data_IF_581487032894
#
_entry.id   IF_581487032894
#
_cell.length_a   1.000
_cell.length_b   1.000
_cell.length_c   1.000
_cell.angle_alpha   90.00
_cell.angle_beta   90.00
_cell.angle_gamma   90.00
#
_symmetry.space_group_name_H-M   'P 1'
#
loop_
_entity.id
_entity.type
_entity.pdbx_description
1 polymer ?
#
# COMPACT_ATOMS: atom_id res chain seq x y z
N UNK A 1 -48.97 -5.01 -8.29
CA UNK A 1 -47.94 -5.60 -8.85
C UNK A 1 -46.63 -4.75 -9.48
N UNK A 2 -47.01 -3.17 -9.79
CA UNK A 2 -45.35 -2.32 -9.77
C UNK A 2 -44.46 -2.47 -8.64
N UNK A 3 -45.15 -2.66 -6.81
CA UNK A 3 -44.03 -2.25 -6.49
C UNK A 3 -43.45 -3.51 -5.91
N UNK A 4 -43.74 -4.82 -6.55
CA UNK A 4 -43.38 -5.79 -6.59
C UNK A 4 -41.92 -6.04 -7.84
N UNK A 5 -42.35 -5.74 -8.70
CA UNK A 5 -41.43 -4.97 -9.85
C UNK A 5 -40.43 -3.94 -9.67
N UNK A 6 -40.14 -3.45 -8.64
CA UNK A 6 -39.24 -2.62 -8.15
C UNK A 6 -38.42 -2.91 -7.56
N UNK A 7 -38.96 -3.53 -6.64
CA UNK A 7 -38.30 -4.10 -5.75
C UNK A 7 -37.15 -5.22 -6.51
N UNK A 8 -37.82 -6.41 -7.67
CA UNK A 8 -36.94 -7.13 -8.12
C UNK A 8 -35.71 -5.97 -8.81
N UNK A 9 -36.28 -5.12 -9.64
CA UNK A 9 -35.04 -4.53 -10.37
C UNK A 9 -34.15 -4.42 -9.46
N UNK A 10 -34.36 -3.44 -8.22
CA UNK A 10 -33.20 -3.39 -7.20
C UNK A 10 -32.24 -4.14 -6.61
N UNK A 11 -33.10 -5.19 -6.53
CA UNK A 11 -32.02 -6.54 -5.95
C UNK A 11 -31.57 -6.62 -7.24
N UNK A 12 -31.70 -7.15 -8.14
CA UNK A 12 -30.70 -7.26 -9.48
C UNK A 12 -29.83 -6.24 -9.83
N UNK A 13 -30.19 -4.42 -9.71
CA UNK A 13 -29.29 -3.83 -9.90
C UNK A 13 -27.99 -3.70 -8.80
N UNK A 14 -28.31 -3.88 -7.41
CA UNK A 14 -27.65 -4.04 -6.53
C UNK A 14 -26.28 -5.46 -6.64
N UNK A 15 -27.21 -6.70 -7.29
CA UNK A 15 -26.44 -7.53 -7.49
C UNK A 15 -25.51 -7.83 -8.76
N UNK A 16 -25.52 -6.88 -9.82
CA UNK A 16 -24.84 -6.54 -10.61
C UNK A 16 -23.51 -5.94 -10.42
N UNK A 17 -23.86 -4.47 -9.71
CA UNK A 17 -22.98 -3.44 -9.23
C UNK A 17 -22.09 -4.36 -8.30
N UNK A 18 -22.68 -5.22 -7.35
CA UNK A 18 -21.83 -6.11 -6.23
C UNK A 18 -20.98 -6.90 -6.90
N UNK A 19 -21.23 -7.39 -8.19
CA UNK A 19 -20.18 -8.13 -8.98
C UNK A 19 -19.51 -7.83 -9.57
N UNK A 20 -19.91 -6.76 -10.51
CA UNK A 20 -18.60 -5.40 -11.07
C UNK A 20 -17.66 -5.01 -10.03
N UNK A 21 -18.08 -4.91 -8.72
CA UNK A 21 -16.80 -4.58 -7.82
C UNK A 21 -16.30 -5.68 -7.75
N UNK A 22 -16.56 -6.91 -7.20
CA UNK A 22 -15.81 -7.84 -7.23
C UNK A 22 -14.87 -8.32 -8.01
N UNK A 23 -15.41 -8.30 -9.75
CA UNK A 23 -14.90 -8.40 -10.46
C UNK A 23 -13.13 -7.46 -10.88
N UNK A 24 -13.54 -5.99 -10.14
CA UNK A 24 -12.57 -5.22 -10.21
C UNK A 24 -11.43 -5.23 -9.46
N UNK A 25 -12.21 -5.90 -7.85
CA UNK A 25 -10.53 -6.24 -6.80
C UNK A 25 -10.21 -7.49 -7.25
N UNK A 26 -10.83 -8.40 -7.57
CA UNK A 26 -9.98 -9.81 -8.21
C UNK A 26 -9.08 -9.40 -9.62
N UNK A 27 -9.43 -8.42 -9.96
CA UNK A 27 -8.18 -7.73 -11.28
C UNK A 27 -7.12 -6.93 -10.60
N UNK A 28 -7.76 -6.42 -10.20
CA UNK A 28 -6.53 -5.29 -9.12
C UNK A 28 -5.69 -6.34 -8.52
N UNK A 29 -6.37 -7.39 -7.50
CA UNK A 29 -5.11 -8.55 -7.08
C UNK A 29 -4.05 -9.19 -7.64
N UNK A 30 -4.77 -9.75 -9.10
CA UNK A 30 -4.22 -10.36 -9.88
C UNK A 30 -2.86 -9.43 -10.18
N UNK A 31 -3.23 -8.04 -11.02
CA UNK A 31 -2.41 -7.47 -11.54
C UNK A 31 -1.41 -6.70 -10.26
N UNK A 32 -1.44 -6.78 -9.05
CA UNK A 32 -0.69 -6.48 -8.50
C UNK A 32 0.11 -7.48 -8.17
N UNK A 33 -0.09 -8.74 -8.65
CA UNK A 33 1.14 -9.80 -8.05
C UNK A 33 1.80 -9.94 -9.61
N UNK A 34 1.05 -9.67 -10.30
CA UNK A 34 1.72 -9.60 -11.77
C UNK A 34 3.11 -8.53 -11.95
N UNK A 35 2.65 -7.92 -11.47
CA UNK A 35 3.69 -6.13 -11.64
C UNK A 35 4.63 -6.51 -10.74
N UNK A 36 4.60 -6.71 -9.15
CA UNK A 36 5.08 -7.09 -8.33
C UNK A 36 5.93 -8.23 -8.30
N UNK A 37 5.58 -9.09 -9.40
CA UNK A 37 6.28 -10.19 -9.48
C UNK A 37 7.55 -9.96 -10.78
N UNK A 38 6.95 -9.18 -11.42
CA UNK A 38 7.97 -8.47 -12.67
C UNK A 38 8.48 -7.85 -12.10
N UNK A 39 8.57 -7.21 -11.46
CA UNK A 39 9.40 -5.89 -11.12
C UNK A 39 10.11 -6.59 -9.79
N UNK A 40 10.16 -7.35 -8.94
CA UNK A 40 10.95 -7.63 -8.21
C UNK A 40 12.33 -8.47 -9.30
N UNK A 41 11.96 -9.33 -10.45
CA UNK A 41 13.33 -9.78 -10.82
C UNK A 41 13.79 -8.82 -11.51
N UNK A 42 12.91 -7.48 -12.27
CA UNK A 42 13.77 -6.69 -12.49
C UNK A 42 14.99 -5.60 -11.69
N UNK A 43 14.05 -5.50 -10.90
CA UNK A 43 14.99 -4.49 -9.05
C UNK A 43 16.26 -5.82 -8.92
N UNK A 44 15.94 -6.83 -8.91
CA UNK A 44 16.55 -8.00 -8.09
C UNK A 44 18.37 -7.97 -9.24
N UNK A 45 17.69 -8.30 -10.46
CA UNK A 45 18.95 -7.89 -11.82
C UNK A 45 20.28 -6.77 -11.25
N UNK A 46 19.28 -5.81 -11.07
CA UNK A 46 19.80 -4.12 -11.38
C UNK A 46 21.00 -4.13 -10.11
N UNK A 47 20.15 -4.63 -8.98
CA UNK A 47 20.78 -4.62 -7.36
C UNK A 47 21.95 -5.43 -7.63
N UNK A 48 21.90 -6.85 -8.17
CA UNK A 48 22.96 -7.60 -8.13
C UNK A 48 24.01 -7.01 -8.99
N UNK A 49 23.90 -6.27 -10.03
CA UNK A 49 24.91 -5.61 -11.04
C UNK A 49 25.54 -4.03 -10.65
N UNK A 50 24.54 -3.66 -9.52
CA UNK A 50 25.27 -2.67 -8.97
C UNK A 50 25.75 -2.84 -7.46
N UNK A 51 25.71 -4.45 -7.29
CA UNK A 51 26.56 -4.57 -5.66
C UNK A 51 25.59 -4.30 -4.43
N UNK A 52 24.54 -3.77 -4.79
CA UNK A 52 23.50 -3.30 -3.80
C UNK A 52 23.26 -4.64 -2.91
N UNK A 53 23.92 -5.75 -2.69
CA UNK A 53 23.38 -6.99 -1.97
C UNK A 53 23.10 -7.06 -0.18
N UNK A 54 22.56 -7.96 0.34
CA UNK A 54 22.85 -7.36 1.49
C UNK A 54 24.07 -9.05 2.35
N UNK A 55 24.88 -8.34 2.57
CA UNK A 55 25.91 -9.29 2.92
C UNK A 55 25.73 -10.32 3.59
N UNK A 56 26.37 -11.58 4.28
CA UNK A 56 25.91 -12.51 5.11
C UNK A 56 26.86 -12.26 6.25
N UNK A 57 25.94 -12.14 7.45
CA UNK A 57 26.89 -11.67 8.57
C UNK A 57 26.24 -12.56 9.45
N UNK A 58 27.26 -13.05 10.59
CA UNK A 58 26.72 -13.57 12.24
C UNK A 58 25.35 -13.80 12.53
N UNK A 59 24.52 -12.67 12.10
CA UNK A 59 23.00 -12.48 12.74
C UNK A 59 22.56 -12.28 11.71
N UNK A 60 22.80 -12.37 10.08
CA UNK A 60 21.87 -13.03 9.11
C UNK A 60 21.17 -14.31 9.21
N UNK A 61 19.71 -14.44 9.38
CA UNK A 61 18.88 -15.55 9.20
C UNK A 61 18.97 -16.39 7.40
N UNK A 62 19.31 -15.74 6.89
CA UNK A 62 19.47 -15.89 5.79
C UNK A 62 21.43 -16.59 5.47
N UNK A 63 21.34 -18.19 4.88
CA UNK A 63 22.94 -18.35 3.98
C UNK A 63 22.91 -18.45 2.75
N UNK A 64 22.42 -17.31 1.71
CA UNK A 64 22.35 -16.53 0.25
C UNK A 64 22.37 -15.69 0.43
N UNK A 65 23.02 -15.04 -0.53
CA UNK A 65 23.12 -13.16 -0.48
C UNK A 65 21.71 -12.94 -1.39
N UNK A 66 21.18 -11.81 -0.22
CA UNK A 66 19.97 -11.47 -0.61
C UNK A 66 20.11 -10.00 -1.27
N UNK A 67 19.03 -9.70 -2.22
CA UNK A 67 18.91 -8.20 -2.40
C UNK A 67 18.11 -7.34 -1.93
N UNK A 68 18.51 -6.03 -1.19
CA UNK A 68 16.94 -5.31 -0.86
C UNK A 68 16.26 -4.94 -1.72
N UNK A 69 15.77 -5.32 -2.77
CA UNK A 69 15.01 -4.99 -3.79
C UNK A 69 13.07 -4.94 -3.66
N UNK A 70 12.93 -5.70 -2.64
CA UNK A 70 11.70 -5.79 -2.41
C UNK A 70 11.01 -4.55 -2.29
N UNK A 71 11.18 -3.86 -1.56
CA UNK A 71 10.44 -2.67 -0.90
C UNK A 71 10.32 -1.67 -2.83
N UNK A 72 11.37 -1.55 -3.47
CA UNK A 72 11.05 -0.93 -4.66
C UNK A 72 10.40 -1.41 -5.54
N UNK A 73 10.37 -2.56 -5.54
CA UNK A 73 9.13 -3.78 -6.54
C UNK A 73 8.42 -3.56 -6.31
N UNK A 74 7.53 -3.58 -4.99
CA UNK A 74 5.83 -3.25 -4.37
C UNK A 74 5.41 -1.85 -4.40
N UNK A 75 6.54 -0.94 -3.95
CA UNK A 75 5.97 0.31 -4.67
C UNK A 75 5.73 1.08 -5.93
N UNK A 76 6.69 0.30 -7.06
CA UNK A 76 6.90 0.23 -8.09
C UNK A 76 5.06 -0.19 -9.05
N UNK A 77 4.78 -0.98 -8.51
CA UNK A 77 3.63 -1.93 -8.62
C UNK A 77 2.73 -1.28 -8.17
N UNK A 78 2.19 -0.77 -6.99
CA UNK A 78 1.38 0.17 -6.29
C UNK A 78 1.63 1.21 -7.25
N UNK A 79 2.00 2.26 -7.87
CA UNK A 79 2.23 3.34 -8.07
C UNK A 79 1.71 3.11 -9.52
N UNK A 80 2.08 1.97 -10.18
CA UNK A 80 1.57 2.06 -11.49
C UNK A 80 0.34 1.70 -11.53
N UNK A 81 -0.22 0.98 -10.64
CA UNK A 81 -2.09 0.32 -10.23
C UNK A 81 -2.65 2.04 -9.76
N UNK A 82 -1.93 2.46 -8.76
CA UNK A 82 -2.73 3.49 -8.31
C UNK A 82 -2.76 4.66 -9.62
N UNK A 83 -1.96 4.84 -10.32
CA UNK A 83 -1.90 6.14 -12.00
C UNK A 83 -2.89 5.63 -13.07
N UNK A 84 -2.74 4.00 -12.76
CA UNK A 84 -3.74 3.46 -14.06
C UNK A 84 -5.57 3.88 -13.12
N UNK A 85 -5.72 3.31 -12.02
CA UNK A 85 -6.86 4.16 -11.15
C UNK A 85 -7.69 5.46 -11.32
N UNK A 86 -6.24 6.06 -11.10
CA UNK A 86 -6.78 7.76 -11.25
C UNK A 86 -6.81 7.83 -12.09
N UNK A 87 -6.72 7.63 -13.43
CA UNK A 87 -6.65 8.14 -14.70
C UNK A 87 -8.29 7.55 -15.36
N UNK A 88 -8.26 6.61 -15.16
CA UNK A 88 -9.78 5.57 -15.05
C UNK A 88 -10.82 6.31 -13.98
N UNK A 89 -10.25 7.07 -13.33
CA UNK A 89 -11.93 7.60 -12.20
C UNK A 89 -11.96 6.21 -11.26
N UNK A 90 -11.45 5.44 -11.40
CA UNK A 90 -11.74 3.77 -10.40
C UNK A 90 -11.33 4.59 -8.83
N UNK A 91 -12.39 4.88 -8.04
CA UNK A 91 -12.19 5.03 -6.56
C UNK A 91 -11.71 3.94 -5.70
N UNK A 92 -10.90 2.96 -6.02
CA UNK A 92 -10.53 2.06 -5.06
C UNK A 92 -9.41 2.27 -3.83
N UNK A 93 -8.71 3.46 -4.66
CA UNK A 93 -7.42 3.50 -4.06
C UNK A 93 -7.22 5.17 -3.56
N UNK A 94 -6.93 6.01 -2.43
CA UNK A 94 -6.67 6.93 -2.55
C UNK A 94 -5.38 7.27 -2.99
N UNK A 95 -5.01 8.07 -4.19
CA UNK A 95 -3.89 8.48 -4.94
C UNK A 95 -2.68 9.33 -4.12
N UNK A 96 -3.47 10.05 -3.16
CA UNK A 96 -2.64 11.05 -2.09
C UNK A 96 -1.45 10.19 -1.15
N UNK A 97 -1.86 8.75 -0.93
CA UNK A 97 -1.02 7.77 -0.13
C UNK A 97 0.18 7.71 -0.75
N UNK A 98 0.22 7.82 -2.01
CA UNK A 98 1.77 7.51 -2.69
C UNK A 98 2.87 8.67 -2.54
N UNK A 99 2.44 9.77 -1.95
CA UNK A 99 3.43 10.73 -1.19
C UNK A 99 4.29 9.93 -0.44
N UNK A 100 3.55 9.66 0.76
CA UNK A 100 3.85 9.56 2.11
C UNK A 100 4.62 8.17 1.78
N UNK A 101 3.89 7.29 1.26
CA UNK A 101 4.86 5.71 0.97
C UNK A 101 5.74 6.20 -0.15
N UNK A 102 6.30 7.31 -1.12
CA UNK A 102 7.29 7.70 -1.91
C UNK A 102 8.53 8.65 -0.64
N UNK A 103 8.08 8.87 0.55
CA UNK A 103 8.57 9.38 1.72
C UNK A 103 9.69 8.45 1.90
N UNK A 104 9.24 7.44 2.71
CA UNK A 104 9.29 5.89 3.06
C UNK A 104 10.01 5.20 2.30
N UNK A 105 9.90 5.24 1.22
CA UNK A 105 10.61 4.27 0.15
C UNK A 105 11.72 5.06 0.05
N UNK A 106 11.78 5.95 -0.31
CA UNK A 106 13.34 6.79 -0.52
C UNK A 106 14.42 7.17 0.61
N UNK A 107 13.75 7.00 2.01
CA UNK A 107 14.09 7.12 2.94
C UNK A 107 14.55 5.28 3.01
N UNK A 108 13.90 4.32 2.85
CA UNK A 108 14.61 3.06 3.09
C UNK A 108 15.83 2.79 2.06
N UNK A 109 15.74 3.20 0.78
CA UNK A 109 16.68 3.16 -0.30
C UNK A 109 18.02 3.84 0.29
N UNK A 110 17.74 4.98 0.81
CA UNK A 110 18.99 5.69 1.51
C UNK A 110 20.03 5.29 2.25
N UNK A 111 18.50 4.04 3.36
CA UNK A 111 19.20 4.02 4.70
C UNK A 111 19.77 2.40 4.27
N UNK A 112 19.77 1.91 2.98
CA UNK A 112 19.97 0.42 2.41
C UNK A 112 21.51 0.57 1.83
N UNK A 113 22.01 2.21 1.25
CA UNK A 113 23.33 2.26 0.75
C UNK A 113 24.27 2.93 1.79
N UNK A 114 23.17 3.98 2.69
CA UNK A 114 24.35 4.65 3.13
C UNK A 114 24.25 4.84 4.87
N UNK A 115 23.21 4.38 5.32
CA UNK A 115 22.87 3.55 7.02
C UNK A 115 22.76 5.25 7.59
N UNK A 116 21.71 5.43 7.54
CA UNK A 116 21.08 6.53 8.14
C UNK A 116 21.20 6.55 9.44
N UNK A 117 21.29 7.49 10.27
CA UNK A 117 21.13 7.58 12.00
C UNK A 117 20.06 7.53 11.52
N UNK A 118 19.45 6.77 13.11
CA UNK A 118 17.80 6.38 13.86
C UNK A 118 16.65 7.67 14.09
N UNK A 119 17.43 8.65 14.11
CA UNK A 119 17.04 9.40 14.35
C UNK A 119 16.53 10.80 13.13
N UNK A 120 17.34 10.80 12.33
CA UNK A 120 16.22 11.31 10.74
C UNK A 120 15.58 9.96 10.01
N UNK A 121 15.86 8.33 10.21
CA UNK A 121 14.73 7.72 10.41
C UNK A 121 13.36 7.90 10.52
N UNK A 122 13.27 8.35 12.25
CA UNK A 122 12.14 8.44 13.07
C UNK A 122 11.56 9.64 12.60
N UNK A 123 11.95 10.81 11.98
CA UNK A 123 11.71 12.36 11.56
C UNK A 123 10.98 12.10 10.28
N UNK A 124 11.25 11.29 9.55
CA UNK A 124 11.06 11.15 8.35
C UNK A 124 9.47 10.21 8.22
N UNK A 125 9.88 8.88 9.33
CA UNK A 125 8.18 7.88 9.61
C UNK A 125 6.83 9.22 10.26
N UNK A 126 7.44 10.20 10.74
CA UNK A 126 6.76 11.12 11.91
C UNK A 126 6.18 12.11 10.56
N UNK A 127 6.84 12.82 9.74
CA UNK A 127 6.50 12.77 8.25
C UNK A 127 5.22 12.86 7.78
N UNK A 128 5.70 11.25 7.39
CA UNK A 128 5.05 10.68 6.16
C UNK A 128 3.38 10.19 7.01
N UNK A 129 3.53 9.50 8.48
CA UNK A 129 2.35 9.43 9.09
C UNK A 129 1.37 10.40 9.18
N UNK A 130 1.93 11.87 9.61
CA UNK A 130 1.24 12.85 9.58
C UNK A 130 0.51 13.30 8.29
N UNK A 131 1.17 13.13 7.07
CA UNK A 131 0.44 13.27 5.93
C UNK A 131 -0.58 12.65 5.91
N UNK A 132 -0.35 11.10 5.96
CA UNK A 132 -1.60 9.87 6.13
C UNK A 132 -2.64 10.44 6.94
N UNK A 133 -2.68 10.90 8.36
CA UNK A 133 -3.51 11.78 9.27
C UNK A 133 -3.81 12.62 8.77
N UNK A 134 -3.27 13.33 7.61
CA UNK A 134 -4.06 15.17 7.37
C UNK A 134 -4.44 14.56 6.06
N UNK A 135 -4.50 13.94 5.78
CA UNK A 135 -5.26 13.22 4.39
C UNK A 135 -6.74 12.52 4.66
N UNK A 136 -7.05 12.21 6.09
CA UNK A 136 -8.02 11.78 6.60
C UNK A 136 -8.15 10.23 7.15
N UNK A 137 -6.63 9.38 6.54
CA UNK A 137 -6.87 8.15 7.16
C UNK A 137 -6.44 7.92 8.87
N UNK A 138 -7.61 8.22 9.38
CA UNK A 138 -7.39 7.84 10.97
C UNK A 138 -8.40 6.79 11.51
N UNK A 139 -8.17 6.38 12.34
CA UNK A 139 -8.95 5.08 13.43
C UNK A 139 -10.12 5.93 14.24
N UNK A 140 -11.28 6.39 13.72
CA UNK A 140 -12.15 6.46 14.68
C UNK A 140 -13.19 5.51 15.31
N UNK A 141 -13.40 4.21 14.83
CA UNK A 141 -13.99 3.30 15.32
C UNK A 141 -13.23 2.31 15.54
N UNK A 142 -13.14 1.61 16.77
CA UNK A 142 -12.60 0.22 17.33
C UNK A 142 -13.81 -0.55 17.46
N UNK A 143 -15.09 -0.15 16.73
CA UNK A 143 -15.88 -1.43 16.66
C UNK A 143 -16.24 -2.26 17.87
N UNK A 144 -16.19 -1.71 19.11
CA UNK A 144 -16.47 -2.41 20.36
C UNK A 144 -15.10 -3.42 20.87
N UNK A 145 -14.16 -3.20 20.24
CA UNK A 145 -12.79 -3.50 20.56
C UNK A 145 -12.42 -3.25 21.85
N UNK A 146 -12.50 -4.03 23.30
CA UNK A 146 -12.00 -3.48 24.34
C UNK A 146 -13.04 -2.50 25.17
N UNK A 147 -14.59 -2.53 24.26
CA UNK A 147 -15.76 -1.92 25.03
C UNK A 147 -15.49 -0.58 24.17
N UNK A 148 -14.66 -0.14 23.76
CA UNK A 148 -14.88 1.42 22.86
C UNK A 148 -15.15 1.21 21.77
N UNK A 149 -16.17 2.21 21.05
CA UNK A 149 -16.82 2.53 20.24
C UNK A 149 -16.06 3.36 19.16
N UNK A 150 -16.32 4.68 19.85
CA UNK A 150 -15.99 5.80 19.21
C UNK A 150 -14.60 6.57 19.80
N UNK A 151 -13.58 6.77 18.96
CA UNK A 151 -12.36 7.40 19.73
C UNK A 151 -12.48 9.13 19.54
N UNK A 152 -12.09 9.95 20.67
CA UNK A 152 -11.63 10.85 20.68
C UNK A 152 -10.98 11.47 19.67
N UNK A 153 -11.19 12.19 18.84
CA UNK A 153 -10.76 12.69 17.60
C UNK A 153 -9.23 13.24 18.38
N UNK A 154 -8.62 13.81 18.86
CA UNK A 154 -7.15 13.81 19.65
C UNK A 154 -6.70 12.62 19.77
N UNK A 155 -7.56 11.45 20.25
CA UNK A 155 -6.94 9.94 20.50
C UNK A 155 -6.51 9.27 18.76
N UNK A 156 -7.73 9.84 18.13
CA UNK A 156 -7.62 9.04 16.94
C UNK A 156 -6.43 9.44 15.67
N UNK A 157 -5.63 10.63 16.17
CA UNK A 157 -4.47 11.06 15.62
C UNK A 157 -3.66 11.60 15.95
N UNK A 158 -3.35 10.60 17.17
CA UNK A 158 -1.98 9.84 17.87
C UNK A 158 -1.82 8.70 17.36
#
# INVERSE_FOLDING_TARGET
LIYIKKQKFFYLFNFIINRSWQMSTLLLIISSIFFSSLFIFFFQKLFFKKNIIDKINDRSSHNVVATRSGGIAIFSSLFIISTFNYFNSIEIFDFSLIIPLSILLVVGLYDDVYKLDFKLKFIFQIIAAKIIIDNGLIIDNLHGILGIFELNRVISQL
#
